data_IF_845671346924
#
_entry.id   IF_845671346924
#
_cell.length_a   1.000
_cell.length_b   1.000
_cell.length_c   1.000
_cell.angle_alpha   90.00
_cell.angle_beta   90.00
_cell.angle_gamma   90.00
#
_symmetry.space_group_name_H-M   'P 1'
#
loop_
_entity.id
_entity.type
_entity.pdbx_description
1 polymer ?
#
# COMPACT_ATOMS: atom_id res chain seq x y z
N UNK A 1 20.30 41.76 3.64
CA UNK A 1 19.46 40.74 3.15
C UNK A 1 20.30 40.18 1.49
N UNK A 2 20.65 39.09 1.86
CA UNK A 2 21.63 38.99 0.40
C UNK A 2 20.24 38.97 -0.78
N UNK A 3 20.49 39.26 -2.21
CA UNK A 3 19.03 39.05 -2.98
C UNK A 3 18.66 38.00 -3.34
N UNK A 4 17.74 37.42 -4.01
CA UNK A 4 17.41 36.57 -4.51
C UNK A 4 17.79 36.03 -5.80
N UNK A 5 18.54 37.01 -6.32
CA UNK A 5 19.43 36.56 -7.65
C UNK A 5 20.53 36.14 -7.59
N UNK A 6 21.28 37.14 -6.35
CA UNK A 6 22.70 36.54 -5.83
C UNK A 6 22.93 35.19 -5.47
N UNK A 7 21.55 34.78 -4.51
CA UNK A 7 21.50 32.96 -4.25
C UNK A 7 21.14 32.22 -4.92
N UNK A 8 20.67 32.56 -6.58
CA UNK A 8 20.47 31.58 -7.54
C UNK A 8 21.98 31.63 -8.42
N UNK A 9 22.38 32.69 -8.78
CA UNK A 9 23.82 32.77 -9.56
C UNK A 9 24.50 31.69 -8.40
N UNK A 10 25.10 32.05 -7.53
CA UNK A 10 25.69 31.07 -6.37
C UNK A 10 25.05 29.29 -6.45
N UNK A 11 23.85 29.51 -6.50
CA UNK A 11 23.72 28.44 -6.47
C UNK A 11 23.77 27.38 -8.44
N UNK A 12 23.85 28.17 -9.33
CA UNK A 12 24.26 27.48 -10.49
C UNK A 12 25.42 27.72 -10.55
N UNK A 13 26.24 28.04 -9.97
CA UNK A 13 28.01 27.88 -9.29
C UNK A 13 28.33 26.70 -9.16
N UNK A 14 27.34 26.01 -8.13
CA UNK A 14 27.49 24.89 -7.24
C UNK A 14 27.52 23.80 -7.97
N UNK A 15 26.15 23.55 -8.90
CA UNK A 15 26.22 22.68 -9.96
C UNK A 15 27.04 21.86 -10.37
N UNK A 16 28.43 21.62 -11.21
CA UNK A 16 29.57 21.52 -11.40
C UNK A 16 30.08 20.63 -10.12
N UNK A 17 29.94 21.17 -8.83
CA UNK A 17 31.02 20.81 -7.96
C UNK A 17 30.02 19.90 -6.21
N UNK A 18 28.53 19.87 -6.66
CA UNK A 18 27.72 19.30 -5.68
C UNK A 18 28.54 18.03 -4.87
N UNK A 19 29.33 17.02 -5.46
CA UNK A 19 29.93 15.74 -5.17
C UNK A 19 31.17 16.12 -4.34
N UNK A 20 31.35 17.09 -4.06
CA UNK A 20 32.84 17.61 -3.05
C UNK A 20 31.91 17.71 -1.86
N UNK A 21 32.57 17.05 -0.80
CA UNK A 21 31.98 16.91 -0.05
C UNK A 21 32.22 18.24 1.39
N UNK A 22 33.61 18.49 0.55
CA UNK A 22 33.72 20.22 1.60
C UNK A 22 32.71 20.90 1.32
N UNK A 23 31.53 21.15 0.28
CA UNK A 23 30.45 21.46 -0.37
C UNK A 23 29.23 21.88 0.60
N UNK A 24 29.14 20.31 1.24
CA UNK A 24 27.87 19.95 1.85
C UNK A 24 27.40 20.88 2.36
N UNK A 25 27.70 21.47 3.77
CA UNK A 25 27.26 22.84 4.49
C UNK A 25 26.74 23.53 3.08
N UNK A 26 27.14 23.86 2.32
CA UNK A 26 26.77 24.64 1.47
C UNK A 26 25.52 25.01 0.59
N UNK A 27 25.37 23.14 0.61
CA UNK A 27 24.45 22.52 0.10
C UNK A 27 23.03 22.82 0.36
N UNK A 28 23.47 22.07 1.85
CA UNK A 28 22.41 21.91 2.85
C UNK A 28 21.59 23.86 3.40
N UNK A 29 22.50 24.61 3.28
CA UNK A 29 22.19 26.43 3.35
C UNK A 29 21.23 26.45 1.62
N UNK A 30 21.78 26.18 0.88
CA UNK A 30 21.09 26.89 -0.39
C UNK A 30 19.93 25.55 -0.38
N UNK A 31 19.41 24.49 0.06
CA UNK A 31 18.24 24.07 -0.10
C UNK A 31 17.39 24.32 0.87
N UNK A 32 17.77 24.48 2.48
CA UNK A 32 16.99 25.70 2.87
C UNK A 32 16.74 27.44 2.90
N UNK A 33 17.36 27.76 2.24
CA UNK A 33 17.22 29.36 1.60
C UNK A 33 16.36 29.21 0.21
N UNK A 34 16.96 29.30 -0.86
CA UNK A 34 16.45 30.02 -2.34
C UNK A 34 17.43 29.02 -3.51
N UNK A 35 17.75 28.01 -3.17
CA UNK A 35 18.16 27.62 -4.51
C UNK A 35 17.48 27.40 -6.11
N UNK A 36 18.19 28.00 -7.07
CA UNK A 36 17.88 27.43 -8.13
C UNK A 36 17.23 26.44 -8.60
N UNK A 37 16.24 26.42 -9.80
CA UNK A 37 15.76 25.18 -9.87
C UNK A 37 16.73 24.01 -10.55
N UNK A 38 17.43 24.47 -11.28
CA UNK A 38 18.86 23.72 -11.96
C UNK A 38 19.36 23.03 -11.31
N UNK A 39 19.85 23.65 -9.47
CA UNK A 39 20.50 23.31 -8.66
C UNK A 39 19.81 22.58 -8.10
N UNK A 40 18.43 22.59 -7.35
CA UNK A 40 18.03 21.95 -6.79
C UNK A 40 17.77 20.54 -7.57
N UNK A 41 17.53 20.21 -9.15
CA UNK A 41 17.87 19.33 -10.08
C UNK A 41 18.72 18.14 -9.92
N UNK A 42 20.51 19.25 -9.84
CA UNK A 42 21.42 18.39 -9.91
C UNK A 42 21.54 17.54 -8.55
N UNK A 43 21.19 18.39 -7.48
CA UNK A 43 21.32 18.02 -6.37
C UNK A 43 20.77 16.42 -6.15
N UNK A 44 19.70 16.64 -6.41
CA UNK A 44 18.42 15.90 -6.66
C UNK A 44 18.91 14.02 -7.39
N UNK A 45 19.20 14.98 -8.07
CA UNK A 45 19.84 13.67 -9.19
C UNK A 45 21.32 12.69 -8.32
N UNK A 46 22.23 13.50 -7.72
CA UNK A 46 23.32 13.14 -7.35
C UNK A 46 22.76 12.23 -5.58
N UNK A 47 21.53 13.06 -4.91
CA UNK A 47 21.59 12.53 -4.32
C UNK A 47 20.75 10.50 -3.83
N UNK A 48 20.08 10.76 -5.24
CA UNK A 48 19.06 9.64 -6.11
C UNK A 48 20.07 8.59 -6.48
N UNK A 49 21.14 9.01 -7.21
CA UNK A 49 22.25 8.43 -7.02
C UNK A 49 23.85 7.86 -6.17
N UNK A 50 23.16 7.95 -4.83
CA UNK A 50 23.96 8.12 -3.49
C UNK A 50 25.21 8.60 -4.08
N UNK A 51 25.72 9.55 -4.79
CA UNK A 51 26.86 10.54 -4.56
C UNK A 51 27.03 11.46 -3.72
N UNK A 52 26.40 11.93 -2.88
CA UNK A 52 26.14 12.39 -1.96
C UNK A 52 24.94 11.81 -0.73
N UNK A 53 25.81 12.81 0.40
CA UNK A 53 24.66 12.09 1.54
C UNK A 53 23.88 13.79 1.80
N UNK A 54 23.27 13.82 2.48
CA UNK A 54 22.49 15.28 2.96
C UNK A 54 21.60 14.46 4.48
N UNK A 55 21.66 15.59 5.37
CA UNK A 55 20.63 15.40 6.50
C UNK A 55 19.02 15.12 5.87
N UNK A 56 18.14 15.00 6.77
CA UNK A 56 16.22 14.45 6.29
C UNK A 56 16.33 15.92 5.69
N UNK A 57 16.48 16.97 7.22
CA UNK A 57 15.79 18.53 6.81
C UNK A 57 16.02 18.89 5.32
N UNK A 58 17.43 18.92 4.90
CA UNK A 58 17.90 19.06 3.52
C UNK A 58 17.06 18.40 2.49
N UNK A 59 16.94 16.95 2.61
CA UNK A 59 15.87 16.28 1.38
C UNK A 59 14.57 16.51 1.33
N UNK A 60 13.89 17.08 2.50
CA UNK A 60 12.02 17.37 2.89
C UNK A 60 12.29 18.76 2.29
N UNK A 61 13.24 19.69 2.43
CA UNK A 61 12.98 21.05 2.12
C UNK A 61 13.27 21.12 0.50
N UNK A 62 14.15 20.24 -0.08
CA UNK A 62 14.33 20.51 -1.57
C UNK A 62 12.81 19.44 -2.28
N UNK A 63 12.42 18.58 -1.73
CA UNK A 63 11.21 18.37 -2.14
C UNK A 63 9.54 19.10 -1.93
N UNK A 64 9.80 19.65 -0.65
CA UNK A 64 8.94 20.63 -0.48
C UNK A 64 8.97 21.88 -1.77
N UNK A 65 9.82 22.14 -2.48
CA UNK A 65 9.53 23.30 -3.00
C UNK A 65 9.85 22.94 -4.43
N UNK A 66 10.50 21.63 -4.89
CA UNK A 66 10.79 21.07 -6.40
C UNK A 66 10.36 20.44 -6.21
N UNK A 67 8.95 20.25 -6.97
CA UNK A 67 7.95 18.73 -7.37
C UNK A 67 9.02 18.51 -8.62
N UNK A 68 9.75 18.70 -9.43
CA UNK A 68 9.60 17.42 -10.46
C UNK A 68 10.87 16.85 -9.86
N UNK A 69 11.77 17.21 -8.46
CA UNK A 69 12.87 16.21 -7.99
C UNK A 69 11.59 15.27 -7.12
N UNK A 70 10.30 15.42 -6.70
CA UNK A 70 9.52 14.63 -5.64
C UNK A 70 8.76 13.75 -6.33
N UNK A 71 8.73 14.17 -7.80
CA UNK A 71 8.44 13.18 -8.45
C UNK A 71 9.56 12.01 -9.00
N UNK A 72 10.20 12.76 -9.62
CA UNK A 72 11.25 12.19 -9.74
C UNK A 72 12.13 10.99 -8.74
N UNK A 73 11.90 11.34 -7.70
CA UNK A 73 12.66 10.73 -6.27
C UNK A 73 11.30 9.05 -6.07
N UNK A 74 9.92 9.60 -6.53
CA UNK A 74 8.67 8.70 -6.47
C UNK A 74 9.21 7.70 -7.67
N UNK A 75 8.86 7.65 -8.58
CA UNK A 75 9.60 7.23 -10.06
C UNK A 75 10.61 6.40 -9.52
N UNK A 76 11.70 7.05 -9.35
CA UNK A 76 12.96 6.33 -8.65
C UNK A 76 13.20 5.18 -7.96
N UNK A 77 11.79 5.09 -6.58
CA UNK A 77 11.80 4.26 -5.51
C UNK A 77 11.17 3.18 -6.16
N UNK A 78 9.87 3.69 -7.26
CA UNK A 78 9.27 2.34 -7.79
C UNK A 78 10.20 1.52 -8.93
N UNK A 79 10.74 2.11 -9.52
CA UNK A 79 11.77 1.30 -10.19
C UNK A 79 12.88 0.44 -10.07
N UNK A 80 13.35 1.25 -8.39
CA UNK A 80 13.96 0.32 -7.48
C UNK A 80 13.18 -0.59 -6.93
N UNK A 81 11.75 -0.79 -6.75
CA UNK A 81 11.27 -1.74 -6.15
C UNK A 81 10.32 -2.80 -7.43
N UNK A 82 10.38 -2.76 -8.43
CA UNK A 82 10.20 -3.18 -9.44
C UNK A 82 11.12 -4.37 -10.00
N UNK A 83 12.76 -3.57 -10.08
CA UNK A 83 13.96 -4.39 -10.01
C UNK A 83 14.06 -5.15 -9.18
N UNK A 84 13.84 -5.53 -7.85
CA UNK A 84 14.38 -6.50 -6.66
C UNK A 84 13.47 -7.45 -6.97
N UNK A 85 12.63 -7.66 -7.39
CA UNK A 85 11.34 -8.86 -7.86
C UNK A 85 10.67 -9.08 -6.37
N UNK A 86 10.34 -8.28 -5.56
CA UNK A 86 9.62 -8.39 -4.65
C UNK A 86 9.41 -9.45 -3.70
N UNK A 87 10.64 -10.29 -3.78
CA UNK A 87 10.25 -11.41 -3.02
C UNK A 87 10.27 -11.85 -1.48
N UNK A 88 11.03 -10.78 -0.82
CA UNK A 88 11.04 -10.08 0.29
C UNK A 88 10.25 -9.13 0.68
N UNK A 89 9.36 -9.29 1.58
CA UNK A 89 8.54 -7.83 2.32
C UNK A 89 9.73 -6.63 3.44
N UNK A 90 10.34 -7.46 3.98
CA UNK A 90 11.49 -7.08 4.62
C UNK A 90 12.35 -5.97 3.46
N UNK A 91 13.10 -6.74 2.82
CA UNK A 91 14.06 -5.72 1.66
C UNK A 91 13.10 -4.90 0.94
N UNK A 92 11.55 -5.01 0.43
CA UNK A 92 10.69 -3.90 0.27
C UNK A 92 10.74 -3.07 1.04
N UNK A 93 10.95 -3.23 2.35
CA UNK A 93 10.66 -2.04 3.51
C UNK A 93 11.74 -1.35 3.79
N UNK A 94 12.79 -2.18 3.59
CA UNK A 94 13.87 -1.75 3.51
C UNK A 94 14.59 -0.95 2.75
N UNK A 95 14.07 -0.44 1.18
CA UNK A 95 14.25 0.32 -0.23
C UNK A 95 12.80 1.41 0.35
N UNK A 96 11.93 1.24 0.53
CA UNK A 96 10.90 1.97 0.67
C UNK A 96 12.15 2.78 1.89
N UNK A 97 12.12 2.42 3.04
CA UNK A 97 12.94 3.62 4.20
C UNK A 97 13.88 4.08 3.74
N UNK A 98 14.71 3.60 2.91
CA UNK A 98 15.91 4.02 2.80
C UNK A 98 15.80 5.28 1.14
N UNK A 99 14.65 5.55 1.18
CA UNK A 99 14.25 6.35 0.41
C UNK A 99 13.77 7.35 0.92
N UNK A 100 14.08 7.64 1.87
CA UNK A 100 13.33 8.69 3.08
C UNK A 100 11.88 9.14 2.73
N UNK A 101 10.92 8.90 1.55
CA UNK A 101 9.90 9.14 1.18
C UNK A 101 8.36 8.60 2.05
N UNK A 102 8.53 7.98 3.12
CA UNK A 102 7.51 7.59 4.30
C UNK A 102 7.48 9.12 5.37
N UNK A 103 9.35 9.27 5.54
CA UNK A 103 9.17 10.43 6.37
C UNK A 103 8.82 11.69 5.79
N UNK A 104 9.46 11.83 4.75
CA UNK A 104 9.17 13.28 3.86
C UNK A 104 7.17 13.33 4.06
N UNK A 105 7.11 12.08 3.88
CA UNK A 105 5.41 12.17 3.37
C UNK A 105 4.47 12.73 4.86
N UNK A 106 4.95 12.53 5.87
CA UNK A 106 4.57 12.99 7.08
C UNK A 106 3.93 14.70 6.88
N UNK A 107 4.36 15.52 6.02
CA UNK A 107 4.27 16.53 5.39
C UNK A 107 2.92 16.58 4.43
N UNK A 108 2.07 16.96 4.81
CA UNK A 108 1.10 16.11 3.94
C UNK A 108 0.85 16.97 2.39
N UNK A 109 1.72 17.69 1.93
CA UNK A 109 1.72 18.27 0.51
C UNK A 109 3.06 17.68 -0.37
N UNK A 110 3.49 16.42 0.37
CA UNK A 110 4.52 15.83 -0.39
C UNK A 110 3.22 14.27 -0.45
N UNK A 111 3.01 14.13 0.41
CA UNK A 111 2.16 12.83 0.94
C UNK A 111 1.03 12.79 -0.57
N UNK A 112 0.64 14.14 -0.58
CA UNK A 112 -0.45 14.55 -2.33
C UNK A 112 0.21 13.86 -2.81
N UNK A 113 1.15 14.19 -3.44
CA UNK A 113 2.24 13.84 -4.66
C UNK A 113 2.25 12.37 -4.77
N UNK A 114 3.33 11.69 -3.74
CA UNK A 114 3.38 10.25 -3.38
C UNK A 114 1.92 9.35 -3.60
N UNK A 115 0.88 9.74 -2.92
CA UNK A 115 0.13 9.47 -3.32
C UNK A 115 -0.40 9.38 -4.92
N UNK A 116 -0.35 10.61 -4.74
CA UNK A 116 -1.44 10.51 -6.64
C UNK A 116 -0.59 9.83 -7.88
N UNK A 117 0.81 9.73 -7.14
CA UNK A 117 1.65 8.62 -8.31
C UNK A 117 1.16 7.76 -8.34
N UNK A 118 1.17 6.76 -7.03
CA UNK A 118 0.45 5.31 -6.54
C UNK A 118 -0.58 5.19 -6.96
N UNK A 119 -1.75 6.40 -7.20
CA UNK A 119 -2.84 6.14 -7.64
C UNK A 119 -2.85 5.59 -8.87
N UNK A 120 -1.95 6.50 -10.06
CA UNK A 120 -1.73 6.74 -11.36
C UNK A 120 -1.25 4.88 -11.67
N UNK A 121 -0.53 4.81 -10.56
CA UNK A 121 0.45 3.38 -10.85
C UNK A 121 -0.56 2.07 -10.71
N UNK A 122 -1.68 2.33 -9.55
CA UNK A 122 -2.50 1.50 -9.34
C UNK A 122 -3.41 1.30 -10.41
N UNK A 123 -3.95 2.16 -11.15
CA UNK A 123 -4.47 2.30 -12.35
C UNK A 123 -4.21 1.87 -13.16
N UNK A 124 -3.17 2.12 -14.05
CA UNK A 124 -2.47 1.81 -14.86
C UNK A 124 -2.03 -0.08 -15.10
N UNK A 125 -1.94 -0.74 -13.86
CA UNK A 125 -1.81 -1.66 -13.62
C UNK A 125 -2.68 -2.67 -13.04
N UNK A 126 -3.98 -2.12 -13.19
CA UNK A 126 -5.40 -2.97 -12.72
C UNK A 126 -4.62 -3.75 -11.36
N UNK A 127 -4.01 -3.29 -10.59
CA UNK A 127 -3.53 -2.82 -9.13
C UNK A 127 -2.88 -4.53 -8.85
N UNK A 128 -2.17 -4.96 -9.46
CA UNK A 128 -1.30 -6.08 -9.15
C UNK A 128 -1.01 -6.13 -7.98
N UNK A 129 -0.54 -7.15 -7.63
CA UNK A 129 0.02 -8.02 -6.84
C UNK A 129 1.50 -6.64 -5.74
N UNK A 130 2.22 -6.79 -6.82
CA UNK A 130 3.36 -5.83 -6.65
C UNK A 130 3.10 -4.43 -6.46
N UNK A 131 2.37 -3.66 -7.10
CA UNK A 131 1.98 -2.67 -6.65
C UNK A 131 0.92 -2.62 -5.16
N UNK A 132 -0.09 -3.16 -5.12
CA UNK A 132 -0.40 -3.08 -4.03
C UNK A 132 0.51 -3.75 -2.83
N UNK A 133 1.16 -4.48 -2.73
CA UNK A 133 2.48 -4.46 -1.94
C UNK A 133 3.33 -3.51 -1.32
N UNK A 134 3.86 -2.79 -2.64
CA UNK A 134 4.31 -1.21 -2.21
C UNK A 134 3.58 -0.40 -1.73
N UNK A 135 2.32 0.01 -2.30
CA UNK A 135 1.66 0.89 -1.70
C UNK A 135 1.30 0.74 0.21
N UNK A 136 1.27 -0.59 0.73
CA UNK A 136 0.78 -0.94 1.55
C UNK A 136 2.07 -1.02 3.10
N UNK A 137 2.80 -1.47 1.75
CA UNK A 137 4.31 -1.34 2.76
C UNK A 137 4.57 0.67 3.12
N UNK A 138 4.55 1.30 1.87
CA UNK A 138 4.76 2.21 2.30
C UNK A 138 3.75 2.98 2.77
N UNK A 139 2.25 3.06 3.01
CA UNK A 139 1.59 3.22 3.78
C UNK A 139 1.96 3.04 5.23
N UNK A 140 1.66 1.55 5.69
CA UNK A 140 2.61 1.18 7.20
C UNK A 140 3.62 2.59 7.70
N UNK A 141 4.84 2.58 7.00
CA UNK A 141 6.28 2.91 7.36
C UNK A 141 5.95 4.20 7.37
N UNK A 142 4.97 5.40 6.54
CA UNK A 142 4.32 6.15 6.57
C UNK A 142 3.50 6.54 7.68
N UNK A 143 2.53 5.45 8.27
CA UNK A 143 2.02 6.02 9.15
C UNK A 143 2.67 5.56 10.76
N UNK A 144 3.57 4.74 10.53
CA UNK A 144 4.84 4.48 11.78
C UNK A 144 6.06 5.97 11.88
N UNK A 145 6.06 6.52 10.58
CA UNK A 145 6.94 7.89 10.71
C UNK A 145 5.76 9.18 11.33
N UNK A 146 4.69 9.08 10.93
CA UNK A 146 3.86 9.98 11.38
C UNK A 146 3.38 9.47 13.11
N UNK A 147 3.39 8.58 13.48
CA UNK A 147 3.31 8.15 14.72
C UNK A 147 4.74 8.94 15.36
N UNK A 148 5.78 8.50 15.50
CA UNK A 148 6.46 8.59 16.54
C UNK A 148 7.83 9.76 15.89
N UNK A 149 6.98 11.07 15.15
CA UNK A 149 7.61 12.37 14.82
C UNK A 149 7.53 13.35 16.36
N UNK A 150 8.13 12.88 17.30
CA UNK A 150 7.86 14.11 18.36
C UNK A 150 7.95 15.13 18.24
N UNK A 151 8.41 15.72 17.12
CA UNK A 151 9.63 16.87 17.70
C UNK A 151 8.30 18.65 16.74
N UNK A 152 7.88 18.80 15.85
CA UNK A 152 7.36 20.03 15.46
C UNK A 152 6.29 20.66 14.65
N UNK A 153 5.46 19.12 13.81
CA UNK A 153 4.41 19.50 13.45
C UNK A 153 3.52 18.56 13.31
N UNK A 154 2.26 17.77 13.98
CA UNK A 154 1.65 16.64 14.04
C UNK A 154 0.53 17.08 12.92
N UNK A 155 0.34 16.48 11.95
CA UNK A 155 -0.96 16.82 10.87
C UNK A 155 -2.10 15.94 11.14
N UNK A 156 -3.21 16.31 11.33
CA UNK A 156 -4.36 15.58 11.37
C UNK A 156 -4.49 14.12 10.40
N UNK A 157 -4.73 13.23 10.71
CA UNK A 157 -5.25 12.12 9.70
C UNK A 157 -5.93 12.55 8.32
N UNK A 158 -7.17 13.38 8.29
CA UNK A 158 -7.59 14.05 7.79
C UNK A 158 -7.04 14.81 6.80
N UNK A 159 -6.01 14.94 6.87
CA UNK A 159 -4.83 16.03 6.27
C UNK A 159 -4.29 14.85 5.09
N UNK A 160 -4.44 13.96 5.22
CA UNK A 160 -3.73 12.67 4.32
C UNK A 160 -4.29 11.80 3.37
N UNK A 161 -6.02 11.69 4.45
CA UNK A 161 -7.49 10.32 3.76
C UNK A 161 -8.36 11.69 3.53
N UNK A 162 -8.96 11.31 2.32
CA UNK A 162 -10.62 11.86 1.64
C UNK A 162 -11.11 12.06 2.99
N UNK A 163 -11.93 13.46 3.40
CA UNK A 163 -12.81 14.01 4.59
C UNK A 163 -13.91 12.96 4.46
N UNK A 164 -14.69 13.06 2.86
CA UNK A 164 -15.73 12.19 3.00
C UNK A 164 -15.88 10.74 3.33
N UNK A 165 -14.97 9.95 3.45
CA UNK A 165 -14.66 8.70 4.05
C UNK A 165 -14.14 8.36 5.28
N UNK A 166 -14.18 9.49 6.16
CA UNK A 166 -13.87 9.43 7.47
C UNK A 166 -13.71 8.46 8.14
N UNK A 167 -14.70 7.98 8.87
CA UNK A 167 -15.62 6.80 9.72
C UNK A 167 -14.36 5.38 9.07
N UNK A 168 -14.68 5.34 7.49
CA UNK A 168 -13.52 4.25 6.99
C UNK A 168 -12.52 4.09 6.88
N UNK A 169 -11.76 5.51 7.05
CA UNK A 169 -10.42 5.32 7.24
C UNK A 169 -10.30 5.36 8.77
N UNK A 170 -10.96 6.05 9.76
CA UNK A 170 -10.70 5.69 10.94
C UNK A 170 -10.89 3.85 11.56
N UNK A 171 -11.81 2.95 10.82
CA UNK A 171 -11.88 1.66 11.04
C UNK A 171 -10.19 1.21 10.42
N UNK A 172 -10.07 1.17 9.13
CA UNK A 172 -8.54 0.96 8.51
C UNK A 172 -7.07 1.30 9.09
N UNK A 173 -7.59 2.72 9.57
CA UNK A 173 -6.07 2.74 10.21
C UNK A 173 -5.53 2.29 11.43
N UNK A 174 -6.50 1.85 12.35
CA UNK A 174 -6.25 0.91 13.33
C UNK A 174 -5.45 -0.08 12.79
N UNK A 175 -4.06 -0.45 13.90
CA UNK A 175 -3.65 -1.56 13.55
C UNK A 175 -3.88 -2.72 14.32
N UNK A 176 -3.73 -4.28 13.43
CA UNK A 176 -4.69 -5.40 14.12
C UNK A 176 -4.02 -5.61 15.36
N UNK A 177 -2.43 -5.53 15.12
CA UNK A 177 -1.43 -5.62 16.77
C UNK A 177 -2.44 -4.91 17.59
N UNK A 178 -3.05 -3.59 17.71
CA UNK A 178 -3.54 -2.66 18.69
C UNK A 178 -5.22 -3.06 19.31
N UNK A 179 -5.65 -4.44 18.31
CA UNK A 179 -6.35 -4.86 18.82
C UNK A 179 -6.50 -6.55 19.47
N UNK A 180 -7.07 -6.53 20.02
CA UNK A 180 -7.27 -7.76 20.75
C UNK A 180 -7.70 -8.74 20.20
N UNK A 181 -7.99 -10.04 19.45
CA UNK A 181 -7.69 -10.96 18.59
C UNK A 181 -9.06 -11.02 18.42
N UNK A 182 -10.02 -11.99 19.76
CA UNK A 182 -10.95 -11.29 19.70
C UNK A 182 -12.02 -10.46 19.48
N UNK A 183 -12.17 -9.41 19.15
CA UNK A 183 -12.37 -8.07 18.65
C UNK A 183 -12.52 -7.95 17.15
N UNK A 184 -11.17 -9.17 16.48
CA UNK A 184 -10.62 -8.72 15.09
C UNK A 184 -11.60 -8.93 13.95
N UNK A 185 -12.74 -9.88 14.17
CA UNK A 185 -13.86 -10.52 13.59
C UNK A 185 -15.39 -9.43 13.96
N UNK A 186 -15.29 -8.90 14.43
CA UNK A 186 -16.30 -7.75 14.66
C UNK A 186 -16.15 -6.72 14.21
N UNK A 187 -14.89 -5.94 14.16
CA UNK A 187 -13.75 -4.77 13.53
C UNK A 187 -13.61 -4.93 11.61
N UNK A 188 -13.60 -6.45 11.63
CA UNK A 188 -13.85 -6.44 9.90
C UNK A 188 -14.95 -6.76 9.19
N UNK A 189 -16.38 -7.11 10.44
CA UNK A 189 -17.68 -6.82 10.08
C UNK A 189 -17.69 -5.74 10.09
N UNK A 190 -17.40 -4.95 10.92
CA UNK A 190 -17.52 -3.16 10.59
C UNK A 190 -17.43 -2.55 9.67
N UNK A 191 -16.02 -2.66 9.15
CA UNK A 191 -15.51 -2.17 7.78
C UNK A 191 -15.91 -2.71 6.77
N UNK A 192 -16.13 -3.84 6.47
CA UNK A 192 -16.78 -4.81 5.75
C UNK A 192 -18.70 -3.81 5.30
N UNK A 193 -19.32 -3.82 6.32
CA UNK A 193 -20.28 -3.53 6.26
C UNK A 193 -20.46 -1.86 6.30
N UNK A 194 -19.64 -0.77 6.75
CA UNK A 194 -19.45 0.08 6.50
C UNK A 194 -19.23 0.68 4.77
N UNK A 195 -18.10 -0.05 4.36
CA UNK A 195 -17.34 0.15 2.77
C UNK A 195 -18.51 -0.32 1.91
N UNK A 196 -19.22 -1.70 2.36
CA UNK A 196 -20.92 -1.72 1.49
C UNK A 196 -21.48 -1.31 1.26
N UNK A 197 -22.16 -0.42 2.49
CA UNK A 197 -23.14 0.93 2.57
C UNK A 197 -22.57 1.96 1.62
N UNK A 198 -21.01 2.85 2.22
CA UNK A 198 -20.14 3.52 1.07
C UNK A 198 -20.55 3.20 -0.57
N UNK A 199 -20.60 2.01 -0.59
CA UNK A 199 -20.12 1.70 -2.44
C UNK A 199 -21.98 1.38 -2.81
N UNK A 200 -22.76 1.36 -2.30
CA UNK A 200 -24.25 0.94 -2.38
C UNK A 200 -25.06 2.28 -2.38
N UNK A 201 -25.02 2.76 -0.92
CA UNK A 201 -25.96 4.11 -0.70
C UNK A 201 -25.16 5.13 -1.86
N UNK A 202 -24.35 5.33 -2.24
CA UNK A 202 -23.91 6.00 -3.29
C UNK A 202 -24.42 5.28 -4.50
N UNK A 203 -24.86 5.84 -5.47
CA UNK A 203 -25.85 5.64 -6.55
C UNK A 203 -24.45 6.22 -7.52
N UNK A 204 -23.53 5.52 -7.34
CA UNK A 204 -21.87 5.87 -7.47
C UNK A 204 -21.94 6.92 -8.53
N UNK A 205 -21.90 8.25 -8.26
CA UNK A 205 -21.41 9.00 -8.84
C UNK A 205 -20.17 9.15 -9.20
N UNK A 206 -20.08 8.59 -10.82
CA UNK A 206 -18.73 8.29 -11.54
C UNK A 206 -18.04 7.21 -10.99
N UNK A 207 -17.25 6.76 -11.87
CA UNK A 207 -16.31 5.77 -11.56
C UNK A 207 -14.98 5.85 -10.54
N UNK A 208 -14.58 7.53 -10.99
CA UNK A 208 -13.91 8.27 -10.07
C UNK A 208 -13.69 7.81 -8.59
N UNK A 209 -14.79 8.13 -7.63
CA UNK A 209 -15.55 8.08 -6.15
C UNK A 209 -15.15 6.36 -5.97
N UNK A 210 -15.13 5.48 -7.25
CA UNK A 210 -15.64 3.91 -6.71
C UNK A 210 -13.65 3.78 -6.60
N UNK A 211 -12.87 4.45 -7.44
CA UNK A 211 -11.55 4.42 -7.60
C UNK A 211 -10.68 5.03 -6.04
N UNK A 212 -11.78 6.03 -5.62
CA UNK A 212 -10.91 6.55 -4.43
C UNK A 212 -11.03 6.29 -3.16
N UNK A 213 -12.16 5.32 -3.19
CA UNK A 213 -12.55 3.96 -2.37
C UNK A 213 -11.61 2.99 -2.37
N UNK A 214 -11.62 2.72 -3.12
CA UNK A 214 -10.76 1.15 -3.84
C UNK A 214 -9.33 1.36 -2.95
N UNK A 215 -8.13 2.53 -3.62
CA UNK A 215 -7.10 2.42 -3.75
C UNK A 215 -7.31 2.70 -1.86
N UNK A 216 -7.83 3.59 -1.22
CA UNK A 216 -7.96 3.86 0.09
C UNK A 216 -8.30 2.48 1.14
N UNK A 217 -8.94 0.88 0.36
CA UNK A 217 -9.03 0.11 0.89
C UNK A 217 -7.63 -0.71 0.75
N UNK A 218 -6.91 -0.07 -0.53
CA UNK A 218 -5.42 -1.07 -1.18
C UNK A 218 -4.00 -0.22 -0.15
N UNK A 219 -4.56 0.62 1.01
CA UNK A 219 -3.32 1.22 1.44
C UNK A 219 -3.42 0.20 3.17
N UNK A 220 -4.83 -0.16 3.13
CA UNK A 220 -4.50 -1.16 4.08
C UNK A 220 -5.04 -2.55 4.15
N UNK A 221 -4.37 -2.99 3.73
CA UNK A 221 -3.86 -4.44 3.09
C UNK A 221 -4.46 -5.35 4.35
N UNK A 222 -3.59 -5.30 5.24
CA UNK A 222 -3.81 -5.84 6.88
C UNK A 222 -5.08 -6.22 7.01
N UNK A 223 -5.59 -5.60 6.85
CA UNK A 223 -7.40 -6.11 7.06
C UNK A 223 -8.11 -6.64 6.07
N UNK A 224 -7.31 -6.61 5.40
CA UNK A 224 -7.80 -7.74 3.78
C UNK A 224 -7.19 -9.22 4.72
N UNK A 225 -6.12 -10.05 4.94
CA UNK A 225 -5.47 -10.85 5.17
C UNK A 225 -6.09 -11.27 6.12
N UNK A 226 -6.54 -10.13 7.46
CA UNK A 226 -7.53 -10.80 8.62
C UNK A 226 -8.63 -11.19 8.43
N UNK A 227 -9.51 -10.43 7.15
CA UNK A 227 -10.70 -10.57 6.97
C UNK A 227 -10.75 -12.13 6.10
N UNK A 228 -10.09 -12.14 5.42
CA UNK A 228 -9.79 -14.40 4.68
C UNK A 228 -9.35 -14.92 5.81
N UNK A 229 -8.34 -14.68 6.86
CA UNK A 229 -8.03 -15.55 7.93
C UNK A 229 -9.18 -15.66 9.25
N UNK A 230 -10.07 -14.91 9.23
CA UNK A 230 -11.09 -14.61 10.08
C UNK A 230 -12.24 -15.58 9.21
N UNK A 231 -12.33 -15.32 8.12
CA UNK A 231 -13.66 -16.66 7.25
C UNK A 231 -12.93 -17.80 7.70
N UNK A 232 -12.05 -18.21 7.33
CA UNK A 232 -11.62 -19.79 7.30
C UNK A 232 -11.54 -20.16 8.66
N UNK A 233 -11.42 -19.73 9.62
CA UNK A 233 -11.68 -19.86 11.21
C UNK A 233 -12.91 -19.60 11.72
N UNK A 234 -13.86 -19.62 10.56
CA UNK A 234 -15.48 -19.12 10.70
C UNK A 234 -15.96 -18.45 12.06
N UNK A 235 -15.32 -17.20 12.30
CA UNK A 235 -15.16 -16.40 13.05
C UNK A 235 -16.13 -15.27 12.92
N UNK A 236 -16.37 -14.96 11.66
CA UNK A 236 -17.04 -14.07 11.63
C UNK A 236 -18.53 -14.71 10.31
N UNK A 237 -19.61 -14.08 10.11
CA UNK A 237 -20.38 -14.34 9.12
C UNK A 237 -20.00 -13.74 7.70
N UNK A 238 -20.02 -15.19 6.60
CA UNK A 238 -19.18 -15.00 5.31
C UNK A 238 -19.68 -14.28 4.82
N UNK A 239 -21.25 -13.48 4.70
CA UNK A 239 -21.48 -12.49 3.18
C UNK A 239 -20.73 -11.04 2.90
N UNK A 240 -20.39 -10.50 4.85
CA UNK A 240 -20.05 -9.00 4.69
C UNK A 240 -18.52 -9.40 4.45
N UNK A 241 -17.77 -10.17 4.44
CA UNK A 241 -16.07 -10.46 4.53
C UNK A 241 -16.30 -11.00 2.79
N UNK A 242 -17.12 -11.74 2.15
CA UNK A 242 -16.83 -11.86 0.94
C UNK A 242 -17.16 -10.91 0.16
N UNK A 243 -18.18 -10.18 0.56
CA UNK A 243 -17.98 -8.41 -0.18
C UNK A 243 -17.32 -7.93 -0.48
N UNK A 244 -16.45 -8.08 0.97
CA UNK A 244 -14.94 -6.91 0.93
C UNK A 244 -13.89 -7.50 0.04
N UNK A 245 -13.89 -8.72 0.59
CA UNK A 245 -12.60 -9.49 -0.71
C UNK A 245 -12.88 -9.67 -2.22
N UNK A 246 -14.39 -9.13 -2.68
CA UNK A 246 -14.93 -9.26 -4.01
C UNK A 246 -14.46 -7.93 -4.53
N UNK A 247 -14.99 -7.05 -3.21
CA UNK A 247 -14.74 -5.85 -3.85
C UNK A 247 -13.15 -5.35 -3.88
N UNK A 248 -12.50 -5.56 -3.16
CA UNK A 248 -10.86 -5.22 -3.22
C UNK A 248 -10.20 -6.46 -4.30
N UNK A 249 -10.03 -7.67 -4.76
CA UNK A 249 -9.96 -7.98 -6.40
C UNK A 249 -10.58 -7.73 -7.26
N UNK A 250 -11.97 -7.01 -7.02
CA UNK A 250 -12.74 -7.02 -8.45
C UNK A 250 -13.82 -5.67 -7.84
N UNK A 251 -12.69 -4.65 -8.03
CA UNK A 251 -13.26 -3.11 -7.69
C UNK A 251 -13.89 -2.58 -9.00
N UNK A 252 -13.71 -2.55 -10.22
CA UNK A 252 -14.57 -2.00 -11.40
C UNK A 252 -15.60 -3.01 -11.64
N UNK A 253 -16.01 -4.03 -10.60
CA UNK A 253 -17.57 -4.73 -10.78
C UNK A 253 -18.41 -3.55 -10.52
N UNK A 254 -19.39 -3.96 -11.07
CA UNK A 254 -20.77 -3.17 -10.98
C UNK A 254 -21.62 -3.88 -9.64
N UNK A 255 -22.35 -3.19 -9.15
CA UNK A 255 -23.32 -3.97 -8.08
C UNK A 255 -23.88 -5.00 -8.45
N UNK A 256 -24.15 -4.97 -9.91
CA UNK A 256 -24.95 -6.51 -10.33
C UNK A 256 -23.76 -7.62 -10.32
N UNK A 257 -22.83 -7.48 -11.27
CA UNK A 257 -21.46 -8.49 -11.10
C UNK A 257 -20.98 -8.37 -9.98
N UNK A 258 -20.59 -7.52 -8.86
CA UNK A 258 -20.11 -7.53 -7.70
C UNK A 258 -21.06 -8.60 -6.75
N UNK A 259 -22.40 -9.34 -7.06
CA UNK A 259 -23.68 -9.84 -6.54
C UNK A 259 -22.95 -11.17 -6.73
N UNK A 260 -22.41 -11.38 -8.50
CA UNK A 260 -22.15 -12.29 -8.80
C UNK A 260 -21.27 -12.93 -8.31
N UNK A 261 -20.44 -12.30 -8.23
CA UNK A 261 -18.78 -12.18 -7.36
C UNK A 261 -18.97 -12.85 -6.49
N UNK A 262 -19.37 -12.56 -5.51
CA UNK A 262 -20.23 -13.12 -4.28
C UNK A 262 -20.41 -14.01 -4.13
N UNK A 263 -21.61 -14.61 -5.15
CA UNK A 263 -22.17 -15.66 -5.00
C UNK A 263 -21.16 -17.27 -5.33
N UNK A 264 -20.02 -16.65 -6.54
CA UNK A 264 -18.98 -17.62 -6.94
C UNK A 264 -18.53 -17.65 -5.41
N UNK A 265 -18.13 -16.85 -5.50
CA UNK A 265 -16.72 -16.82 -4.19
C UNK A 265 -17.37 -17.81 -2.84
N UNK A 266 -18.70 -17.86 -2.45
CA UNK A 266 -19.30 -18.20 -1.33
C UNK A 266 -19.82 -19.43 -1.79
N UNK A 267 -20.16 -19.84 -2.79
CA UNK A 267 -19.57 -21.53 -3.32
C UNK A 267 -18.08 -21.95 -3.30
N UNK A 268 -16.93 -21.05 -3.47
CA UNK A 268 -15.48 -21.26 -3.29
C UNK A 268 -15.45 -21.46 -1.61
N UNK A 269 -16.03 -20.46 -0.97
CA UNK A 269 -15.71 -21.00 0.82
C UNK A 269 -16.28 -21.92 0.98
N UNK A 270 -17.86 -22.32 0.70
CA UNK A 270 -18.44 -23.28 1.26
C UNK A 270 -17.66 -24.40 0.97
N UNK A 271 -17.22 -24.93 -0.23
CA UNK A 271 -16.03 -26.38 -0.63
C UNK A 271 -14.78 -26.13 0.24
N UNK A 272 -14.33 -25.36 0.21
CA UNK A 272 -13.15 -25.34 1.23
C UNK A 272 -13.74 -25.39 2.70
N UNK A 273 -14.75 -24.76 3.09
CA UNK A 273 -15.03 -25.47 4.26
C UNK A 273 -15.41 -26.93 4.59
N UNK A 274 -16.06 -27.50 3.61
CA UNK A 274 -16.09 -28.59 3.87
C UNK A 274 -14.91 -29.61 3.72
N UNK A 275 -14.15 -29.25 2.94
CA UNK A 275 -12.58 -29.82 3.03
C UNK A 275 -11.87 -29.48 4.43
N UNK A 276 -12.56 -28.10 4.61
CA UNK A 276 -11.38 -27.58 6.25
C UNK A 276 -11.42 -29.11 7.48
N UNK A 277 -13.30 -29.57 7.09
CA UNK A 277 -12.99 -30.35 8.28
C UNK A 277 -12.83 -32.07 7.79
N UNK A 278 -12.39 -32.40 6.76
CA UNK A 278 -11.59 -33.42 6.21
C UNK A 278 -9.98 -33.43 6.64
N UNK A 279 -10.22 -35.57 7.20
CA UNK A 279 -8.71 -34.96 7.96
C UNK A 279 -7.89 -35.74 6.83
N UNK A 280 -8.45 -36.42 5.87
CA UNK A 280 -8.00 -37.63 4.91
C UNK A 280 -7.76 -36.32 3.90
N UNK A 281 -7.48 -35.10 3.44
CA UNK A 281 -7.62 -33.80 2.39
C UNK A 281 -5.90 -34.56 1.50
N UNK A 282 -6.65 -34.93 0.27
CA UNK A 282 -5.45 -34.77 -0.86
C UNK A 282 -5.17 -34.02 -1.73
N UNK A 283 -4.49 -33.76 -2.57
CA UNK A 283 -4.10 -32.22 -3.57
C UNK A 283 -5.20 -32.39 -4.67
N UNK A 284 -5.53 -33.67 -5.10
CA UNK A 284 -6.52 -33.98 -6.11
C UNK A 284 -8.16 -33.67 -5.45
N UNK A 285 -8.16 -33.55 -4.14
CA UNK A 285 -9.72 -32.73 -3.90
C UNK A 285 -9.64 -31.35 -3.65
N UNK A 286 -8.21 -30.27 -3.42
CA UNK A 286 -7.53 -29.25 -3.69
C UNK A 286 -8.00 -28.85 -5.12
N UNK A 287 -7.59 -29.71 -6.17
CA UNK A 287 -7.10 -29.18 -7.86
C UNK A 287 -8.60 -29.28 -8.03
N UNK A 288 -9.53 -30.46 -7.40
CA UNK A 288 -10.97 -30.40 -7.95
C UNK A 288 -11.86 -29.41 -7.83
N UNK A 289 -11.66 -28.86 -6.22
CA UNK A 289 -11.97 -27.46 -5.65
C UNK A 289 -11.86 -26.53 -6.47
N UNK A 290 -10.53 -26.10 -6.82
CA UNK A 290 -10.01 -25.02 -7.69
C UNK A 290 -10.59 -24.86 -9.11
N UNK A 291 -10.52 -26.23 -9.80
CA UNK A 291 -11.23 -26.18 -11.13
C UNK A 291 -12.73 -26.30 -11.50
N UNK A 292 -13.49 -26.17 -9.92
CA UNK A 292 -14.69 -26.18 -10.02
C UNK A 292 -15.35 -24.94 -9.91
N UNK A 293 -14.18 -24.06 -9.85
CA UNK A 293 -14.31 -22.55 -9.75
C UNK A 293 -13.77 -21.60 -10.72
N UNK A 294 -15.00 -21.65 -12.04
CA UNK A 294 -15.13 -20.63 -13.20
C UNK A 294 -15.73 -19.10 -13.00
N UNK A 295 -14.85 -18.37 -12.92
CA UNK A 295 -15.52 -16.63 -13.79
C UNK A 295 -14.90 -16.46 -12.42
N UNK A 296 -13.77 -16.38 -11.07
CA UNK A 296 -13.82 -15.30 -10.33
C UNK A 296 -12.32 -15.23 -10.71
N UNK A 297 -11.47 -14.00 -10.18
CA UNK A 297 -10.79 -13.46 -10.10
C UNK A 297 -9.58 -14.47 -9.43
N UNK A 298 -8.41 -14.64 -10.42
CA UNK A 298 -7.73 -15.41 -9.56
C UNK A 298 -7.04 -15.55 -8.30
N UNK A 299 -6.34 -14.01 -8.12
CA UNK A 299 -5.69 -13.44 -7.00
C UNK A 299 -7.07 -13.58 -5.77
N UNK A 300 -8.42 -13.16 -5.70
CA UNK A 300 -9.34 -13.86 -5.28
C UNK A 300 -9.28 -15.41 -4.55
N UNK A 301 -9.33 -16.11 -5.61
CA UNK A 301 -9.20 -17.12 -5.54
C UNK A 301 -7.95 -18.40 -4.66
N UNK A 302 -6.64 -17.58 -5.22
CA UNK A 302 -5.61 -17.81 -4.51
C UNK A 302 -5.84 -17.28 -2.84
N UNK A 303 -6.13 -16.05 -2.77
CA UNK A 303 -5.94 -15.50 -1.15
C UNK A 303 -6.83 -16.58 -0.53
N UNK A 304 -7.85 -17.00 -0.45
CA UNK A 304 -8.77 -18.47 0.29
C UNK A 304 -7.84 -19.82 0.31
N UNK A 305 -7.44 -19.58 -0.49
CA UNK A 305 -6.48 -21.10 -0.89
C UNK A 305 -5.21 -21.25 -0.20
N UNK A 306 -4.38 -19.71 -0.24
CA UNK A 306 -3.77 -19.46 1.10
C UNK A 306 -3.55 -19.48 2.04
N UNK A 307 -4.66 -19.08 2.49
CA UNK A 307 -5.47 -19.19 3.76
C UNK A 307 -6.14 -20.47 4.41
N UNK A 308 -6.44 -21.19 3.39
CA UNK A 308 -7.05 -22.85 4.01
C UNK A 308 -5.57 -23.34 4.04
N UNK A 309 -4.55 -23.60 3.24
CA UNK A 309 -3.32 -24.03 3.35
C UNK A 309 -2.99 -23.39 4.68
N UNK A 310 -2.73 -22.31 4.93
CA UNK A 310 -1.83 -22.14 6.29
C UNK A 310 -3.19 -22.32 7.63
N UNK A 311 -4.74 -22.73 7.74
CA UNK A 311 -4.93 -22.49 8.69
C UNK A 311 -5.79 -23.89 8.97
N UNK A 312 -6.40 -24.90 7.65
CA UNK A 312 -6.54 -26.02 8.06
C UNK A 312 -5.65 -27.43 7.93
N UNK A 313 -5.89 -28.33 8.73
CA UNK A 313 -4.89 -29.31 9.32
C UNK A 313 -4.46 -30.35 7.79
N UNK A 314 -5.75 -30.67 7.03
CA UNK A 314 -5.09 -31.13 5.56
C UNK A 314 -4.68 -30.54 4.99
N UNK A 315 -4.58 -28.95 4.74
CA UNK A 315 -4.00 -28.24 4.09
C UNK A 315 -2.47 -27.52 4.17
N UNK A 316 -2.30 -27.79 5.28
CA UNK A 316 -0.84 -27.57 5.93
C UNK A 316 -0.15 -28.97 5.35
N UNK A 317 -0.84 -30.28 5.21
CA UNK A 317 -0.04 -31.75 5.10
C UNK A 317 0.20 -31.50 2.93
N UNK A 318 -1.17 -31.02 2.60
CA UNK A 318 -0.69 -30.62 1.26
C UNK A 318 0.30 -29.61 0.84
N UNK A 319 0.65 -28.50 1.75
CA UNK A 319 1.47 -27.43 1.52
C UNK A 319 2.92 -28.22 1.57
N UNK A 320 3.14 -29.05 2.91
CA UNK A 320 4.51 -29.81 2.62
C UNK A 320 4.23 -30.88 1.74
N UNK A 321 3.90 -31.40 1.36
CA UNK A 321 3.80 -32.66 0.17
C UNK A 321 4.39 -31.47 -1.24
N UNK A 322 3.96 -30.45 -1.84
CA UNK A 322 4.17 -29.53 -2.45
C UNK A 322 5.39 -28.98 -2.61
N UNK A 323 5.61 -28.48 -1.10
CA UNK A 323 7.09 -28.08 -0.93
C UNK A 323 8.18 -29.24 -1.05
N UNK A 324 7.99 -30.42 -0.52
CA UNK A 324 8.83 -31.86 -0.87
C UNK A 324 8.98 -31.82 -2.35
N UNK A 325 7.73 -31.79 -3.48
CA UNK A 325 8.14 -32.18 -4.73
C UNK A 325 8.68 -30.98 -5.78
N UNK A 326 8.68 -30.17 -5.41
CA UNK A 326 9.80 -28.44 -5.80
C UNK A 326 11.34 -28.85 -5.32
N UNK A 327 11.39 -28.70 -4.32
CA UNK A 327 12.62 -28.75 -3.65
C UNK A 327 13.81 -30.10 -3.87
#
# INVERSE_FOLDING_TARGET
>A
SISASRVNAVSIFCVPLITLPDLTPLLETLLLYHGGSEFLEAVNEAFLKKKISLPESAVFSLWLRHLPSLEKATLHLLDQLFSIQLNSLEEVARVIKDSLLPQAASHPAIFRIVNEIFKNVLMETDGTSEVMTVIQVFTQLFLQAHQNENKQLKFPLKAYFPYHHQPLVRGLVRRPFELPTTYWSQHVKHISDMLKALVEDTNASSLTDLFEIWFLVACFGEWLDIAAEQLLKAAVEPDPVLWLLAFYYCPKNENQQRTQTVVEAQAVYNHLMMLFNCADLSLKDLEAAVHRVTGIEQRFTTHLLTNFLLFSAGGHKIAQECIYHVS
#
